data_IF_657011414283
#
_entry.id   IF_657011414283
#
_cell.length_a   1.000
_cell.length_b   1.000
_cell.length_c   1.000
_cell.angle_alpha   90.00
_cell.angle_beta   90.00
_cell.angle_gamma   90.00
#
_symmetry.space_group_name_H-M   'P 1'
#
loop_
_entity.id
_entity.type
_entity.pdbx_description
1 polymer ?
#
# COMPACT_ATOMS: atom_id res chain seq x y z
N UNK A 1 -25.90 -35.13 16.31
CA UNK A 1 -25.17 -34.64 17.25
C UNK A 1 -23.21 -34.33 16.89
N UNK A 2 -22.29 -34.06 16.29
CA UNK A 2 -20.70 -34.10 16.52
C UNK A 2 -20.66 -32.63 15.37
N UNK A 3 -20.04 -31.50 16.36
CA UNK A 3 -19.28 -30.70 16.05
C UNK A 3 -18.30 -31.32 15.34
N UNK A 4 -17.76 -30.97 14.10
CA UNK A 4 -16.28 -31.43 13.74
C UNK A 4 -15.78 -30.23 13.22
N UNK A 5 -14.94 -29.36 13.98
CA UNK A 5 -13.92 -29.05 13.82
C UNK A 5 -13.44 -28.08 12.58
N UNK A 6 -13.81 -27.40 12.36
CA UNK A 6 -13.53 -26.26 10.88
C UNK A 6 -11.65 -25.92 11.45
N UNK A 7 -11.11 -26.38 10.65
CA UNK A 7 -9.59 -26.21 11.14
C UNK A 7 -8.91 -24.65 11.20
N UNK A 8 -8.60 -24.11 12.18
CA UNK A 8 -8.23 -23.01 11.96
C UNK A 8 -7.24 -22.51 11.18
N UNK A 9 -7.95 -21.26 10.94
CA UNK A 9 -7.42 -20.90 9.51
C UNK A 9 -5.58 -20.30 10.08
N UNK A 10 -5.00 -21.16 9.69
CA UNK A 10 -2.94 -20.84 10.16
C UNK A 10 -2.97 -18.91 9.72
N UNK A 11 -2.05 -18.85 10.51
CA UNK A 11 -1.11 -17.54 10.24
C UNK A 11 -0.77 -17.51 8.72
N UNK A 12 -1.91 -16.00 8.32
CA UNK A 12 -1.38 -15.59 6.82
C UNK A 12 0.01 -15.80 6.34
N UNK A 13 0.65 -16.48 6.26
CA UNK A 13 1.88 -16.72 5.35
C UNK A 13 1.91 -16.22 4.24
N UNK A 14 2.74 -15.34 4.35
CA UNK A 14 2.68 -14.64 2.61
C UNK A 14 3.27 -15.65 1.37
N UNK A 15 2.29 -15.89 0.85
CA UNK A 15 3.09 -16.89 -0.10
C UNK A 15 3.59 -16.29 -0.90
N UNK A 16 4.80 -16.42 -0.49
CA UNK A 16 6.03 -16.24 -1.73
C UNK A 16 5.58 -17.08 -2.87
N UNK A 17 4.80 -16.43 -3.48
CA UNK A 17 4.98 -16.70 -5.33
C UNK A 17 6.05 -16.69 -5.73
N UNK A 18 6.95 -18.00 -5.86
CA UNK A 18 7.95 -18.33 -6.31
C UNK A 18 7.99 -18.50 -7.90
N UNK A 19 7.85 -17.33 -8.48
CA UNK A 19 8.17 -17.40 -10.32
C UNK A 19 9.27 -17.62 -10.78
N UNK A 20 9.69 -19.04 -11.16
CA UNK A 20 10.94 -19.12 -11.91
C UNK A 20 11.37 -18.50 -13.35
N UNK A 21 11.59 -16.93 -12.56
CA UNK A 21 12.62 -16.48 -14.09
C UNK A 21 13.50 -15.38 -13.42
N UNK A 22 14.50 -15.88 -13.35
CA UNK A 22 15.74 -15.25 -12.68
C UNK A 22 15.83 -13.99 -13.36
N UNK A 23 15.66 -13.10 -12.93
CA UNK A 23 16.10 -11.31 -13.08
C UNK A 23 17.00 -10.82 -11.94
N UNK A 24 17.98 -10.85 -11.02
CA UNK A 24 17.48 -9.87 -9.57
C UNK A 24 17.52 -8.94 -10.01
N UNK A 25 16.04 -8.51 -9.39
CA UNK A 25 15.09 -7.75 -9.57
C UNK A 25 15.60 -6.74 -8.76
N UNK A 26 16.64 -6.08 -9.07
CA UNK A 26 17.22 -5.33 -8.65
C UNK A 26 16.16 -3.89 -7.60
N UNK A 27 16.25 -4.34 -6.76
CA UNK A 27 14.94 -3.48 -5.93
C UNK A 27 15.29 -1.90 -5.83
N UNK A 28 14.54 -1.52 -7.45
CA UNK A 28 15.06 0.22 -7.71
C UNK A 28 14.99 0.48 -5.96
N UNK A 29 16.32 1.73 -5.93
CA UNK A 29 16.57 2.24 -4.68
C UNK A 29 15.16 3.01 -4.22
N UNK A 30 15.02 2.94 -2.79
CA UNK A 30 13.98 3.85 -2.48
C UNK A 30 13.99 5.26 -2.51
N UNK A 31 13.57 5.66 -3.34
CA UNK A 31 13.50 7.40 -4.12
C UNK A 31 12.26 7.99 -2.88
N UNK A 32 12.92 9.05 -2.17
CA UNK A 32 11.85 10.39 -1.29
C UNK A 32 11.28 10.89 -2.48
N UNK A 33 10.29 10.82 -1.97
CA UNK A 33 9.62 12.70 -2.45
C UNK A 33 9.77 13.45 -2.20
N UNK A 34 9.99 14.75 -3.04
CA UNK A 34 10.24 16.30 -2.39
C UNK A 34 9.08 16.32 -1.80
N UNK A 35 9.18 17.63 -0.85
CA UNK A 35 7.57 18.36 -0.31
C UNK A 35 7.08 19.03 -1.65
N UNK A 36 7.65 19.47 -2.32
CA UNK A 36 6.82 20.31 -3.68
C UNK A 36 5.87 18.81 -4.77
N UNK A 37 6.43 17.53 -4.21
CA UNK A 37 5.85 16.72 -5.55
C UNK A 37 4.69 15.87 -4.01
N UNK A 38 5.19 15.57 -3.56
CA UNK A 38 4.10 15.24 -2.13
C UNK A 38 2.48 16.33 -2.13
N UNK A 39 2.51 17.23 -1.90
CA UNK A 39 1.58 18.77 -2.09
C UNK A 39 0.60 18.23 -3.28
N UNK A 40 1.54 18.16 -4.48
CA UNK A 40 0.92 17.95 -5.89
C UNK A 40 -0.03 16.37 -5.49
N UNK A 41 0.70 15.19 -5.30
CA UNK A 41 0.02 14.23 -4.90
C UNK A 41 -1.09 13.94 -3.72
N UNK A 42 -1.19 15.01 -2.92
CA UNK A 42 -2.06 15.08 -1.85
C UNK A 42 -3.31 15.67 -2.75
N UNK A 43 -3.00 16.56 -3.01
CA UNK A 43 -4.00 17.64 -3.41
C UNK A 43 -5.00 16.84 -4.61
N UNK A 44 -3.94 16.15 -5.68
CA UNK A 44 -4.73 15.13 -6.62
C UNK A 44 -5.86 14.08 -5.67
N UNK A 45 -5.44 13.51 -4.82
CA UNK A 45 -5.63 12.64 -4.16
C UNK A 45 -6.92 12.72 -3.32
N UNK A 46 -7.03 14.04 -3.03
CA UNK A 46 -7.95 14.54 -2.21
C UNK A 46 -9.44 15.03 -3.18
N UNK A 47 -8.99 15.35 -4.50
CA UNK A 47 -9.57 15.22 -5.47
C UNK A 47 -10.39 13.96 -6.19
N UNK A 48 -9.44 13.29 -6.30
CA UNK A 48 -9.78 11.70 -6.58
C UNK A 48 -8.34 10.83 -6.15
N UNK A 49 -9.69 9.88 -5.48
CA UNK A 49 -9.24 8.66 -4.49
C UNK A 49 -8.39 7.43 -5.48
N UNK A 50 -8.88 7.72 -6.80
CA UNK A 50 -8.51 7.20 -8.08
C UNK A 50 -8.15 7.53 -9.52
N UNK A 51 -7.13 7.02 -9.34
CA UNK A 51 -6.24 8.15 -10.58
C UNK A 51 -6.62 6.99 -11.95
N UNK A 52 -7.33 7.84 -13.15
CA UNK A 52 -7.03 7.27 -14.72
C UNK A 52 -5.73 7.19 -15.10
N UNK A 53 -5.43 6.33 -16.05
CA UNK A 53 -4.72 6.24 -16.85
C UNK A 53 -3.81 7.75 -17.59
N UNK A 54 -5.00 8.21 -17.80
CA UNK A 54 -4.22 9.59 -18.92
C UNK A 54 -3.69 10.85 -17.09
N UNK A 55 -4.60 11.00 -16.55
CA UNK A 55 -4.00 11.54 -15.44
C UNK A 55 -2.96 11.05 -14.53
N UNK A 56 -2.63 9.50 -14.49
CA UNK A 56 -1.40 9.25 -13.91
C UNK A 56 -0.07 9.47 -14.83
N UNK A 57 -0.55 9.77 -16.02
CA UNK A 57 0.37 9.99 -17.44
C UNK A 57 0.80 11.55 -16.75
N UNK A 58 -0.17 12.20 -17.10
CA UNK A 58 0.09 13.91 -16.63
C UNK A 58 0.73 13.89 -15.50
N UNK A 59 0.59 13.36 -14.15
CA UNK A 59 0.75 13.96 -13.24
C UNK A 59 2.52 12.82 -12.99
N UNK A 60 2.82 12.25 -13.45
CA UNK A 60 4.29 11.66 -13.98
C UNK A 60 5.31 12.31 -14.65
N UNK A 61 4.73 13.41 -15.57
CA UNK A 61 5.35 14.41 -16.92
C UNK A 61 5.67 15.51 -16.22
N UNK A 62 4.60 16.19 -14.87
CA UNK A 62 4.32 17.44 -14.10
C UNK A 62 5.26 17.07 -13.08
N UNK A 63 5.54 15.85 -12.54
CA UNK A 63 6.58 15.74 -11.51
C UNK A 63 7.74 14.85 -11.68
N UNK A 64 7.78 15.17 -12.60
CA UNK A 64 9.44 14.08 -13.49
C UNK A 64 9.49 13.05 -12.71
N UNK A 65 8.70 12.19 -12.36
CA UNK A 65 7.99 10.82 -11.68
C UNK A 65 7.34 9.40 -12.71
N UNK A 66 7.85 8.37 -11.90
CA UNK A 66 7.73 7.10 -13.24
C UNK A 66 5.74 7.07 -12.91
N UNK A 67 5.30 6.51 -13.58
CA UNK A 67 4.01 6.49 -13.81
C UNK A 67 3.45 5.36 -12.52
N UNK A 68 4.57 4.20 -12.86
CA UNK A 68 4.55 3.24 -11.43
C UNK A 68 4.86 3.90 -10.34
N UNK A 69 5.54 4.91 -9.93
CA UNK A 69 5.95 5.38 -8.53
C UNK A 69 4.41 6.14 -8.11
N UNK A 70 4.08 6.92 -8.86
CA UNK A 70 2.35 7.38 -9.03
C UNK A 70 1.71 6.61 -8.76
N UNK A 71 1.37 5.37 -9.02
CA UNK A 71 0.81 3.94 -9.17
C UNK A 71 0.63 3.66 -7.65
N UNK A 72 2.09 3.11 -7.11
CA UNK A 72 2.41 2.53 -5.67
C UNK A 72 2.16 4.15 -4.64
N UNK A 73 2.71 5.02 -5.00
CA UNK A 73 1.84 6.63 -3.91
C UNK A 73 0.37 6.69 -3.62
N UNK A 74 -0.58 6.39 -5.01
CA UNK A 74 -1.59 6.21 -4.72
C UNK A 74 -2.65 4.81 -4.05
N UNK A 75 -2.02 3.33 -4.28
CA UNK A 75 -2.33 2.58 -3.15
C UNK A 75 -1.61 2.72 -1.84
N UNK A 76 -0.52 2.99 -1.60
CA UNK A 76 -0.18 3.17 -0.65
C UNK A 76 -1.00 4.18 0.40
N UNK A 77 -1.03 5.45 -0.55
CA UNK A 77 -2.04 6.00 0.42
C UNK A 77 -3.81 5.38 0.38
N UNK A 78 -4.29 4.92 -0.30
CA UNK A 78 -5.39 4.34 0.00
C UNK A 78 -5.58 3.20 0.86
N UNK A 79 -4.19 2.46 1.21
CA UNK A 79 -4.25 1.55 1.95
C UNK A 79 -3.89 1.82 3.52
N UNK A 80 -2.88 3.44 3.74
CA UNK A 80 -3.09 4.31 5.35
C UNK A 80 -4.64 4.58 5.48
N UNK A 81 -5.22 5.37 3.98
CA UNK A 81 -6.86 5.43 4.94
C UNK A 81 -7.58 4.60 5.35
N UNK A 82 -7.71 3.43 4.74
CA UNK A 82 -8.29 1.93 4.95
C UNK A 82 -7.90 1.93 6.19
N UNK A 83 -7.03 1.65 6.84
CA UNK A 83 -6.16 0.96 8.09
C UNK A 83 -6.92 2.49 9.29
N UNK A 84 -6.66 3.47 8.98
CA UNK A 84 -6.85 4.64 9.53
C UNK A 84 -8.62 4.57 9.82
N UNK A 85 -9.52 4.24 8.99
CA UNK A 85 -11.02 4.31 8.41
C UNK A 85 -11.70 2.92 9.04
N UNK A 86 -10.86 1.59 8.86
CA UNK A 86 -11.53 0.40 9.18
C UNK A 86 -10.53 0.06 10.72
N UNK A 87 -11.56 0.00 11.78
CA UNK A 87 -11.62 -0.62 12.98
C UNK A 87 -9.74 -0.96 13.52
N UNK A 88 -9.36 -0.08 13.84
CA UNK A 88 -7.90 -0.05 14.32
C UNK A 88 -8.00 -1.74 14.85
N UNK A 89 -6.63 -2.34 14.17
CA UNK A 89 -6.44 -4.03 14.44
C UNK A 89 -6.71 -4.11 15.91
N UNK A 90 -7.98 -4.68 16.25
CA UNK A 90 -7.97 -5.15 17.59
C UNK A 90 -6.41 -5.20 19.05
N UNK A 91 -5.90 -5.85 17.98
CA UNK A 91 -4.60 -6.39 18.31
C UNK A 91 -3.51 -5.55 18.24
N UNK A 92 -3.11 -4.27 17.54
CA UNK A 92 -2.59 -2.73 17.58
C UNK A 92 -2.75 -2.19 18.96
N UNK A 93 -4.46 -2.01 19.66
CA UNK A 93 -4.99 -1.40 20.47
C UNK A 93 -4.60 -2.32 22.00
N UNK A 94 -4.66 -3.35 21.84
CA UNK A 94 -4.19 -4.08 23.01
C UNK A 94 -2.21 -4.19 23.39
N UNK A 95 -1.59 -4.21 22.00
CA UNK A 95 -0.64 -4.37 22.39
C UNK A 95 0.15 -3.16 22.99
N UNK A 96 -0.59 -1.87 22.76
CA UNK A 96 0.03 -0.06 22.80
C UNK A 96 -0.86 -0.54 24.48
N UNK A 97 -1.75 -1.17 24.95
CA UNK A 97 -2.69 -1.12 26.37
C UNK A 97 -1.07 -2.45 26.92
N UNK A 98 -0.53 -2.71 26.65
CA UNK A 98 0.09 -3.65 27.34
C UNK A 98 1.62 -3.02 27.62
N UNK A 99 1.67 -2.08 27.13
CA UNK A 99 3.32 -1.28 27.36
C UNK A 99 4.46 -1.44 27.38
N UNK A 100 4.91 -2.05 26.37
CA UNK A 100 5.89 -2.64 25.65
C UNK A 100 6.89 -1.68 24.08
#
# INVERSE_FOLDING_TARGET
TRYSDRPSSGPRSRRIRKSPREIPEEKRPRTAFTGEQLSKLKKEFDENRYLTEKRRQDLARDLKLHENQIKIWFQNKRAKLKKSTGTKNGLAMQLMAQGL
#
